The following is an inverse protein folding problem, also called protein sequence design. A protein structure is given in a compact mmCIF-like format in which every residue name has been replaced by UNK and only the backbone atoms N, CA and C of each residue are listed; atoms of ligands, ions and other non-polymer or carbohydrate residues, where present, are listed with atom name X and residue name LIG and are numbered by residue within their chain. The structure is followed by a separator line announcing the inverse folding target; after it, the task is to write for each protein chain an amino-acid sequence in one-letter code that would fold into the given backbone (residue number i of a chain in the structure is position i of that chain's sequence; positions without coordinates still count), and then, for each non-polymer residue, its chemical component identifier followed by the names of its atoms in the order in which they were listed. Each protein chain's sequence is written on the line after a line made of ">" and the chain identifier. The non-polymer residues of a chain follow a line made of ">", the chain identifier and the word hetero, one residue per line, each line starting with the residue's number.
data_IF_368117730788
#
_entry.id   IF_368117730788
#
_cell.length_a   1.000
_cell.length_b   1.000
_cell.length_c   1.000
_cell.angle_alpha   90.00
_cell.angle_beta   90.00
_cell.angle_gamma   90.00
#
_symmetry.space_group_name_H-M   'P 1'
#
loop_
_entity.id
_entity.type
_entity.pdbx_description
1 polymer ?
#
# COMPACT_ATOMS: atom_id res chain seq x y z
N UNK A 1 -11.25 -0.74 -19.85
CA UNK A 1 -9.80 -0.81 -18.40
C UNK A 1 -9.78 -2.35 -18.21
N UNK A 2 -8.57 -2.80 -17.80
CA UNK A 2 -8.10 -3.82 -17.31
C UNK A 2 -8.86 -4.34 -16.22
N UNK A 3 -9.34 -3.79 -14.91
CA UNK A 3 -9.84 -4.10 -14.06
C UNK A 3 -11.59 -3.79 -13.83
N UNK A 4 -12.31 -3.96 -12.75
CA UNK A 4 -13.77 -3.77 -12.94
C UNK A 4 -13.97 -2.93 -11.54
N UNK A 5 -12.95 -3.10 -10.88
CA UNK A 5 -12.94 -2.14 -9.04
C UNK A 5 -11.63 -2.46 -8.71
N UNK A 6 -11.68 -0.93 -8.16
CA UNK A 6 -10.25 -1.13 -7.31
C UNK A 6 -11.14 -1.73 -5.56
N UNK A 7 -9.91 -2.54 -5.04
CA UNK A 7 -10.28 -2.94 -3.24
C UNK A 7 -9.07 -2.76 -2.59
N UNK A 8 -9.18 -2.38 -1.30
CA UNK A 8 -8.00 -2.15 -0.68
C UNK A 8 -7.97 -2.39 0.80
N UNK A 9 -6.73 -2.46 1.48
CA UNK A 9 -6.52 -2.38 2.86
C UNK A 9 -6.01 -1.25 3.37
N UNK A 10 -6.35 -0.19 4.57
CA UNK A 10 -5.44 0.72 5.21
C UNK A 10 -5.71 0.46 6.61
N UNK A 11 -4.91 1.06 7.28
CA UNK A 11 -4.17 1.24 8.69
C UNK A 11 -4.16 2.50 8.90
N UNK A 12 -3.52 3.18 8.79
CA UNK A 12 -3.88 4.75 9.08
C UNK A 12 -4.14 6.25 8.16
N UNK A 13 -4.88 5.12 6.72
CA UNK A 13 -6.14 6.06 5.63
C UNK A 13 -5.04 6.50 4.47
N UNK A 14 -3.34 6.24 4.52
CA UNK A 14 -2.67 6.83 3.22
C UNK A 14 -3.02 5.35 2.02
N UNK A 15 -3.31 4.20 2.33
CA UNK A 15 -3.64 3.17 1.66
C UNK A 15 -4.94 3.89 0.85
N UNK A 16 -5.88 4.40 1.41
CA UNK A 16 -7.05 4.94 1.45
C UNK A 16 -7.47 5.72 0.39
N UNK A 17 -6.21 6.84 0.68
CA UNK A 17 -6.52 8.29 0.37
C UNK A 17 -5.41 7.88 -1.20
N UNK A 18 -4.86 6.58 -1.76
CA UNK A 18 -4.26 6.67 -2.80
C UNK A 18 -5.57 5.51 -3.98
N UNK A 19 -6.26 5.15 -3.05
CA UNK A 19 -7.79 4.26 -3.24
C UNK A 19 -8.86 5.26 -4.08
N UNK A 20 -8.97 6.25 -3.26
CA UNK A 20 -9.85 7.26 -3.75
C UNK A 20 -9.41 8.31 -4.66
N UNK A 21 -8.14 8.43 -4.83
CA UNK A 21 -7.72 9.21 -5.75
C UNK A 21 -7.69 8.47 -7.35
N UNK A 22 -7.11 7.10 -7.29
CA UNK A 22 -7.88 6.35 -7.93
C UNK A 22 -8.90 6.06 -8.85
N UNK A 23 -9.95 6.31 -7.78
CA UNK A 23 -11.44 5.97 -7.75
C UNK A 23 -12.12 7.43 -8.76
N UNK A 24 -11.32 8.91 -8.19
CA UNK A 24 -11.77 9.89 -8.79
C UNK A 24 -10.97 9.77 -10.13
N UNK A 25 -10.02 9.50 -10.67
CA UNK A 25 -9.66 9.28 -11.78
C UNK A 25 -9.81 8.64 -12.72
N UNK A 26 -10.17 7.47 -12.48
CA UNK A 26 -10.34 6.34 -13.50
C UNK A 26 -12.43 6.32 -13.31
N UNK A 27 -12.91 6.75 -12.55
CA UNK A 27 -14.16 6.42 -12.28
C UNK A 27 -14.84 4.65 -12.01
N UNK A 28 -13.63 3.90 -11.50
CA UNK A 28 -13.88 2.61 -10.77
C UNK A 28 -14.35 2.22 -9.36
N UNK A 29 -15.12 1.71 -9.51
CA UNK A 29 -16.00 1.61 -8.34
C UNK A 29 -14.95 1.13 -6.95
N UNK A 30 -14.73 1.46 -5.89
CA UNK A 30 -13.91 1.27 -4.72
C UNK A 30 -14.47 0.37 -3.26
N UNK A 31 -13.46 -0.59 -2.90
CA UNK A 31 -14.35 -1.15 -2.27
C UNK A 31 -12.74 -1.44 -0.93
N UNK A 32 -12.94 -1.35 0.38
CA UNK A 32 -12.71 -1.97 1.28
C UNK A 32 -12.54 -3.28 1.40
N UNK A 33 -11.40 -4.44 1.62
CA UNK A 33 -11.73 -5.24 1.44
C UNK A 33 -11.89 -6.30 2.48
N UNK A 34 -11.95 -5.38 3.54
CA UNK A 34 -12.79 -6.15 4.91
C UNK A 34 -14.78 -5.89 4.27
N UNK A 35 -14.99 -5.17 3.87
CA UNK A 35 -16.52 -4.97 3.52
C UNK A 35 -16.91 -5.28 2.09
N UNK A 36 -15.98 -5.39 1.22
CA UNK A 36 -16.43 -5.84 0.40
C UNK A 36 -17.46 -7.11 -0.03
N UNK A 37 -18.15 -6.49 -1.07
CA UNK A 37 -19.32 -7.98 -1.53
C UNK A 37 -19.27 -8.31 -2.73
N UNK A 38 -18.02 -7.76 -4.08
CA UNK A 38 -17.92 -8.09 -4.78
C UNK A 38 -18.19 -9.69 -5.30
N UNK A 39 -18.37 -9.93 -5.98
CA UNK A 39 -18.42 -11.09 -6.88
C UNK A 39 -16.86 -12.17 -6.49
N UNK A 40 -17.16 -13.30 -6.54
CA UNK A 40 -15.87 -14.07 -6.68
C UNK A 40 -15.44 -13.70 -7.47
N UNK A 41 -13.99 -13.66 -7.78
CA UNK A 41 -13.18 -13.77 -9.36
C UNK A 41 -13.28 -12.47 -9.68
N UNK A 42 -14.11 -11.17 -9.44
CA UNK A 42 -13.82 -9.83 -10.12
C UNK A 42 -12.50 -9.50 -10.30
N UNK A 43 -12.41 -8.92 -11.44
CA UNK A 43 -10.87 -8.09 -11.74
C UNK A 43 -10.79 -7.29 -10.87
N UNK A 44 -9.50 -6.91 -10.34
CA UNK A 44 -9.56 -6.27 -9.26
C UNK A 44 -8.11 -5.31 -9.59
N UNK A 45 -8.01 -4.33 -8.73
CA UNK A 45 -6.55 -3.35 -8.95
C UNK A 45 -6.51 -3.49 -7.45
N UNK A 46 -5.76 -4.49 -6.64
CA UNK A 46 -5.54 -3.80 -5.06
C UNK A 46 -4.08 -3.51 -4.60
N UNK A 47 -4.88 -3.05 -3.70
CA UNK A 47 -3.53 -1.78 -2.94
C UNK A 47 -3.54 -1.92 -1.38
N UNK A 48 -2.87 -2.23 -0.80
CA UNK A 48 -2.32 -2.82 0.52
C UNK A 48 -1.14 -1.99 1.34
N UNK A 49 -1.43 -1.85 2.36
CA UNK A 49 0.02 -0.86 2.90
C UNK A 49 1.13 -2.09 3.01
N UNK A 50 2.24 -1.58 3.36
CA UNK A 50 3.79 -2.81 3.71
C UNK A 50 3.88 -2.60 5.06
N UNK A 51 3.82 -3.81 5.97
CA UNK A 51 3.93 -3.99 6.73
C UNK A 51 5.24 -5.32 6.82
N UNK A 52 6.34 -4.87 7.45
CA UNK A 52 8.03 -6.00 7.13
C UNK A 52 7.68 -6.85 5.39
N UNK A 53 7.63 -5.74 4.69
CA UNK A 53 8.02 -6.04 3.28
C UNK A 53 6.80 -7.20 2.75
N UNK A 54 5.43 -7.32 3.34
CA UNK A 54 4.40 -8.01 3.24
C UNK A 54 3.20 -6.92 2.90
N UNK A 55 2.54 -7.05 1.69
CA UNK A 55 1.24 -5.97 1.37
C UNK A 55 -0.48 -6.89 2.04
N UNK A 56 -0.37 -6.00 2.74
CA UNK A 56 -1.44 -6.41 4.04
C UNK A 56 -2.59 -6.70 2.94
N UNK A 57 -3.47 -7.73 3.19
CA UNK A 57 -4.78 -8.23 2.52
C UNK A 57 -4.18 -8.68 1.46
N UNK A 58 -3.48 -8.89 0.92
CA UNK A 58 -3.59 -9.26 -0.59
C UNK A 58 -3.25 -10.79 -0.75
N UNK A 59 -3.10 -11.47 0.34
CA UNK A 59 -3.16 -12.88 0.27
C UNK A 59 -5.09 -13.70 0.51
N UNK A 60 -5.42 -12.70 1.51
CA UNK A 60 -7.41 -12.88 0.99
C UNK A 60 -7.66 -12.44 -0.22
N UNK A 61 -7.22 -11.34 -0.88
CA UNK A 61 -7.89 -9.99 -1.39
C UNK A 61 -7.74 -11.70 -3.16
N UNK A 62 -6.42 -11.79 -3.01
CA UNK A 62 -5.92 -12.81 -4.32
C UNK A 62 -6.79 -14.17 -4.09
N UNK A 63 -7.03 -15.06 -2.89
CA UNK A 63 -8.36 -16.07 -2.55
C UNK A 63 -8.96 -15.45 -2.92
N UNK A 64 -10.10 -14.36 -3.02
CA UNK A 64 -11.14 -13.98 -3.62
C UNK A 64 -11.79 -13.75 -4.94
N UNK A 65 -10.91 -12.95 -5.28
CA UNK A 65 -10.76 -11.94 -6.39
C UNK A 65 -9.46 -12.34 -7.62
N UNK A 66 -9.57 -12.13 -8.80
CA UNK A 66 -8.73 -11.84 -9.96
C UNK A 66 -7.80 -10.70 -9.77
N UNK A 67 -6.93 -10.90 -8.84
CA UNK A 67 -6.07 -9.58 -8.87
C UNK A 67 -4.88 -9.26 -9.76
N UNK A 68 -5.71 -8.16 -11.03
CA UNK A 68 -4.27 -7.88 -11.85
C UNK A 68 -3.58 -7.09 -11.52
N UNK A 69 -3.03 -6.50 -10.70
CA UNK A 69 -1.94 -5.68 -10.45
C UNK A 69 -2.47 -5.14 -9.00
N UNK A 70 -0.88 -4.85 -8.20
CA UNK A 70 -0.49 -4.67 -6.82
C UNK A 70 0.18 -3.66 -6.68
N UNK A 71 -1.21 -2.28 -6.03
CA UNK A 71 -0.02 -1.76 -5.17
C UNK A 71 0.70 -1.31 -4.08
N UNK A 72 1.66 -0.96 -3.36
CA UNK A 72 2.16 -2.03 -2.52
C UNK A 72 2.59 0.24 -1.52
N UNK A 73 1.78 0.12 -0.34
CA UNK A 73 1.85 1.52 0.00
C UNK A 73 2.96 1.32 0.92
N UNK A 74 4.30 1.96 1.29
CA UNK A 74 5.20 2.21 2.25
C UNK A 74 5.71 3.63 2.76
N UNK A 75 6.60 3.41 3.46
CA UNK A 75 6.94 4.75 4.04
C UNK A 75 8.49 5.11 3.47
N UNK A 76 9.17 4.19 2.75
CA UNK A 76 10.38 4.25 2.28
C UNK A 76 10.19 4.93 0.91
N UNK A 77 11.27 5.91 0.42
CA UNK A 77 11.27 7.22 -0.95
C UNK A 77 11.23 5.98 -1.64
N UNK A 78 12.30 4.58 -1.61
CA UNK A 78 11.82 3.92 -2.90
C UNK A 78 12.22 2.26 -2.38
N UNK A 79 12.04 1.25 -3.23
CA UNK A 79 11.80 0.05 -2.97
C UNK A 79 12.74 -1.06 -3.48
N UNK A 80 12.92 -2.23 -3.38
CA UNK A 80 13.71 -2.65 -4.82
C UNK A 80 12.09 -3.95 -5.21
N UNK A 81 11.87 -3.14 -6.22
CA UNK A 81 10.85 -3.96 -6.95
C UNK A 81 10.93 -5.71 -6.94
N UNK A 82 12.19 -6.24 -7.10
CA UNK A 82 11.85 -7.75 -7.62
C UNK A 82 11.58 -8.03 -5.78
N UNK A 83 12.39 -7.83 -4.69
CA UNK A 83 12.09 -8.25 -3.68
C UNK A 83 10.56 -7.89 -3.05
N UNK A 84 10.08 -6.77 -3.36
CA UNK A 84 8.52 -7.03 -3.02
C UNK A 84 7.82 -8.09 -3.76
N UNK A 85 8.07 -7.96 -5.13
CA UNK A 85 7.51 -9.05 -6.12
C UNK A 85 7.53 -10.55 -5.32
N UNK A 86 8.76 -10.97 -4.98
CA UNK A 86 9.11 -12.13 -4.24
C UNK A 86 8.58 -12.72 -3.18
N UNK A 87 9.03 -11.27 -2.21
CA UNK A 87 8.18 -11.97 -0.32
C UNK A 87 6.65 -11.60 -0.71
N UNK A 88 6.05 -11.41 -1.61
CA UNK A 88 4.41 -11.34 -1.67
C UNK A 88 3.99 -12.17 -2.57
N UNK A 89 4.77 -13.15 -3.65
CA UNK A 89 4.37 -13.83 -4.55
C UNK A 89 3.72 -13.20 -5.71
N UNK A 90 3.85 -12.12 -5.95
CA UNK A 90 3.00 -11.43 -7.03
C UNK A 90 3.99 -11.48 -8.41
N UNK A 91 4.99 -12.49 -8.56
CA UNK A 91 5.21 -12.69 -10.16
C UNK A 91 4.06 -13.16 -11.27
N UNK A 92 4.71 -12.28 -11.83
CA UNK A 92 3.64 -11.57 -13.66
C UNK A 92 3.17 -10.69 -13.31
N UNK A 93 2.87 -10.40 -11.92
CA UNK A 93 1.78 -9.52 -11.74
C UNK A 93 2.47 -7.91 -11.51
N UNK A 94 2.14 -6.65 -12.25
CA UNK A 94 2.19 -5.69 -12.13
C UNK A 94 2.52 -5.20 -10.57
N UNK A 95 3.29 -4.84 -9.99
CA UNK A 95 3.30 -3.92 -8.82
C UNK A 95 4.28 -2.89 -8.86
N UNK A 96 2.85 -2.16 -8.40
CA UNK A 96 3.68 -0.42 -8.23
C UNK A 96 4.21 -0.10 -6.75
N UNK A 97 5.10 0.84 -6.64
CA UNK A 97 5.46 1.09 -4.74
C UNK A 97 4.95 2.45 -4.89
N UNK A 98 4.24 2.82 -4.20
CA UNK A 98 3.51 4.24 -3.84
C UNK A 98 3.97 4.70 -2.05
N UNK A 99 4.85 5.81 -2.30
CA UNK A 99 5.32 6.36 -0.94
C UNK A 99 4.36 6.87 -0.35
N UNK A 100 3.20 6.18 0.89
CA UNK A 100 2.34 6.88 1.44
C UNK A 100 2.58 7.66 2.71
N UNK A 101 2.52 7.30 3.56
CA UNK A 101 2.98 8.22 4.96
C UNK A 101 2.99 7.37 6.21
N UNK A 102 2.39 8.29 7.57
CA UNK A 102 2.92 7.45 8.86
C UNK A 102 1.76 8.62 9.68
N UNK A 103 1.21 8.13 10.71
CA UNK A 103 0.23 8.72 11.74
C UNK A 103 0.05 7.95 13.26
N UNK A 104 1.23 8.60 13.55
CA UNK A 104 1.39 7.93 15.17
C UNK A 104 -0.14 7.99 15.94
N UNK A 105 -0.71 9.17 15.37
CA UNK A 105 -1.84 8.88 16.42
C UNK A 105 -3.19 8.11 15.82
N UNK A 106 -3.39 7.50 14.64
CA UNK A 106 -4.02 6.63 13.71
C UNK A 106 -3.62 5.47 13.74
N UNK A 107 -2.37 4.72 14.43
CA UNK A 107 -1.70 3.60 14.27
C UNK A 107 -2.19 2.50 15.76
N UNK A 108 -2.61 1.23 15.72
CA UNK A 108 -3.23 0.36 16.62
C UNK A 108 -3.24 -0.73 16.59
N UNK A 109 -3.01 -1.64 18.35
CA UNK A 109 -3.73 -3.01 18.22
C UNK A 109 -1.62 -2.93 18.19
N UNK A 110 -1.36 -4.57 17.83
CA UNK A 110 0.16 -5.44 17.61
C UNK A 110 0.78 -4.19 16.89
N UNK A 111 0.21 -3.53 15.72
CA UNK A 111 1.16 -2.26 14.55
C UNK A 111 1.74 -1.18 15.59
N UNK A 112 1.18 -0.84 16.83
CA UNK A 112 1.21 0.23 17.44
C UNK A 112 2.85 -0.49 18.31
N UNK A 113 2.67 -1.58 18.73
CA UNK A 113 3.97 -2.09 19.76
C UNK A 113 4.82 -2.59 18.39
N UNK A 114 4.53 -2.65 17.46
CA UNK A 114 5.85 -2.78 16.62
C UNK A 114 6.63 -1.83 15.84
N UNK A 115 5.75 -0.61 15.96
CA UNK A 115 6.28 0.61 15.75
C UNK A 115 7.03 1.13 16.47
N UNK A 116 6.71 0.72 17.83
CA UNK A 116 7.52 0.86 19.31
C UNK A 116 9.13 0.50 19.05
N UNK A 117 8.81 -1.10 18.45
CA UNK A 117 10.08 -1.57 18.70
C UNK A 117 11.13 -1.47 17.41
N UNK A 118 10.14 -0.97 16.07
CA UNK A 118 11.24 -0.19 15.01
C UNK A 118 12.22 1.14 15.85
N UNK A 119 11.05 2.04 16.17
CA UNK A 119 11.30 2.53 16.81
C UNK A 119 12.63 2.99 17.34
N UNK A 120 12.78 1.96 18.53
CA UNK A 120 13.99 1.70 19.27
C UNK A 120 15.06 0.79 18.44
N UNK A 121 15.13 0.20 17.38
CA UNK A 121 15.89 -0.12 16.40
C UNK A 121 16.53 0.73 15.64
N UNK A 122 15.53 1.68 15.00
CA UNK A 122 16.21 3.42 14.06
C UNK A 122 16.88 4.33 15.19
N UNK A 123 16.45 4.16 16.27
CA UNK A 123 17.34 5.15 16.82
C UNK A 123 18.55 5.09 17.34
N UNK A 124 19.37 3.67 16.99
CA UNK A 124 20.72 3.16 16.76
C UNK A 124 21.40 3.58 15.86
N UNK A 125 20.67 3.76 14.42
CA UNK A 125 21.08 3.95 13.22
C UNK A 125 21.38 5.63 13.02
N UNK A 126 22.32 6.35 12.28
CA UNK A 126 22.95 6.90 11.78
C UNK A 126 22.68 8.12 10.17
N UNK A 127 22.37 6.74 9.64
CA UNK A 127 22.34 6.79 8.24
C UNK A 127 20.78 7.76 7.90
N UNK A 128 21.24 8.86 7.06
CA UNK A 128 19.91 9.72 6.68
C UNK A 128 18.15 9.10 6.36
N UNK A 129 18.25 7.86 5.80
CA UNK A 129 17.38 6.99 5.84
C UNK A 129 16.70 6.69 6.61
N UNK A 130 17.19 6.00 7.79
CA UNK A 130 16.77 5.18 9.39
C UNK A 130 16.17 6.78 9.56
N UNK A 131 17.09 8.08 9.93
CA UNK A 131 16.76 9.50 10.73
C UNK A 131 15.23 9.72 9.94
N UNK A 132 15.32 10.24 8.79
CA UNK A 132 14.09 10.04 8.40
C UNK A 132 13.07 9.14 8.45
N UNK A 133 12.96 8.21 8.70
CA UNK A 133 12.19 6.93 9.19
C UNK A 133 11.68 7.66 10.26
N UNK A 134 12.43 7.52 11.68
CA UNK A 134 12.53 7.54 12.98
C UNK A 134 11.39 9.41 13.24
N UNK A 135 12.02 9.98 12.16
CA UNK A 135 10.94 11.13 12.59
C UNK A 135 9.69 11.38 12.23
N UNK A 136 9.54 10.51 10.80
CA UNK A 136 8.02 10.27 10.32
C UNK A 136 7.32 9.29 11.96
N UNK A 137 7.67 8.24 12.18
CA UNK A 137 7.07 7.39 13.26
C UNK A 137 6.79 8.79 14.30
N UNK A 138 7.90 9.52 14.52
CA UNK A 138 7.96 10.33 16.11
C UNK A 138 6.08 11.32 15.94
N UNK A 139 6.23 12.48 14.52
CA UNK A 139 5.89 13.48 14.36
C UNK A 139 4.59 12.85 13.14
N UNK A 140 4.63 12.03 12.38
CA UNK A 140 4.15 11.94 11.17
C UNK A 140 4.72 12.22 9.73
N UNK A 141 3.94 11.70 8.54
CA UNK A 141 4.27 11.84 7.54
C UNK A 141 3.70 11.71 6.70
N UNK A 142 3.63 13.00 5.47
CA UNK A 142 2.28 12.33 4.34
C UNK A 142 2.91 12.49 3.32
N UNK A 143 3.61 11.81 2.15
CA UNK A 143 3.87 12.00 1.01
C UNK A 143 3.32 11.59 -0.36
N UNK A 144 1.96 11.08 0.62
CA UNK A 144 0.89 11.08 -0.52
C UNK A 144 0.89 11.97 -1.87
N UNK A 145 1.34 11.91 -3.27
CA UNK A 145 1.05 12.57 -4.20
C UNK A 145 0.35 12.16 -5.65
N UNK A 146 -0.23 12.59 -6.39
CA UNK A 146 -0.95 12.28 -7.36
C UNK A 146 0.03 11.74 -8.54
N UNK A 147 1.16 12.60 -8.73
CA UNK A 147 1.50 12.07 -9.87
C UNK A 147 2.60 10.76 -9.31
N UNK A 148 2.55 10.21 -8.11
CA UNK A 148 3.32 8.75 -8.10
C UNK A 148 1.84 7.54 -8.45
N UNK A 149 0.98 8.00 -9.11
CA UNK A 149 0.10 7.01 -9.75
C UNK A 149 -0.28 7.53 -11.27
N UNK A 150 0.71 8.41 -11.84
CA UNK A 150 0.66 7.98 -13.36
C UNK A 150 1.14 6.49 -13.80
N UNK A 151 2.38 6.17 -13.14
CA UNK A 151 2.45 4.46 -13.51
C UNK A 151 0.79 3.75 -13.75
N UNK A 152 0.36 4.05 -12.78
CA UNK A 152 -1.07 2.90 -12.32
C UNK A 152 -2.29 3.60 -13.25
N UNK A 153 -1.91 4.55 -13.63
CA UNK A 153 -3.24 5.30 -14.73
C UNK A 153 -2.63 4.21 -15.88
N UNK A 154 -1.01 4.80 -16.00
CA UNK A 154 -1.28 4.60 -17.32
C UNK A 154 -1.02 2.77 -17.87
N UNK A 155 -0.76 1.97 -16.64
CA UNK A 155 -1.26 0.57 -17.40
C UNK A 155 -2.89 0.16 -17.05
N UNK A 156 -3.65 1.13 -16.32
CA UNK A 156 -5.32 0.78 -16.30
C UNK A 156 -5.74 1.14 -17.76
N UNK A 157 -5.33 2.26 -18.21
CA UNK A 157 -5.63 2.79 -19.74
C UNK A 157 -5.03 1.92 -20.66
N UNK A 158 -4.34 1.36 -20.54
CA UNK A 158 -3.07 0.91 -21.33
C UNK A 158 -3.81 -1.03 -21.76
#
# INVERSE_FOLDING_TARGET
>A
MKVSAIVYTSNTGFTAQYATLLSHQTGLPLHQLKECTLPQGTQVLYLGWLCAGKVQGLKKAAARFRVEAVCAVGMAPECDPAKLVGDNHCNGLPLFYLRGGYSPARVRGKYKMMMTMMKAILSKKTDPQSREALEAMERGADWVSVPQLEPVLNWLRG
#
